data_IF_297556983979
#
_entry.id   IF_297556983979
#
_cell.length_a   1.000
_cell.length_b   1.000
_cell.length_c   1.000
_cell.angle_alpha   90.00
_cell.angle_beta   90.00
_cell.angle_gamma   90.00
#
_symmetry.space_group_name_H-M   'P 1'
#
loop_
_entity.id
_entity.type
_entity.pdbx_description
1 polymer ?
#
# COMPACT_ATOMS: atom_id res chain seq x y z
N UNK A 1 15.32 11.72 -9.21
CA UNK A 1 15.66 10.03 -9.07
C UNK A 1 14.24 9.70 -7.93
N UNK A 2 13.85 10.58 -7.59
CA UNK A 2 12.39 10.36 -6.62
C UNK A 2 11.82 10.07 -7.15
N UNK A 3 10.61 10.16 -8.00
CA UNK A 3 9.79 9.81 -8.80
C UNK A 3 9.79 8.21 -9.46
N UNK A 4 11.07 7.83 -9.41
CA UNK A 4 11.10 6.60 -10.24
C UNK A 4 10.24 5.62 -9.05
N UNK A 5 11.81 5.41 -8.11
CA UNK A 5 11.55 4.64 -7.25
C UNK A 5 10.01 4.84 -6.35
N UNK A 6 9.40 5.49 -6.21
CA UNK A 6 8.23 5.62 -5.73
C UNK A 6 6.94 4.94 -6.46
N UNK A 7 6.98 5.33 -7.94
CA UNK A 7 6.04 4.54 -8.95
C UNK A 7 6.85 3.29 -8.87
N UNK A 8 8.31 2.94 -9.03
CA UNK A 8 8.08 0.97 -9.05
C UNK A 8 7.54 0.70 -7.48
N UNK A 9 8.11 0.98 -6.38
CA UNK A 9 7.15 0.37 -5.28
C UNK A 9 5.49 0.27 -5.44
N UNK A 10 5.01 1.10 -6.01
CA UNK A 10 3.65 0.99 -5.98
C UNK A 10 2.86 0.22 -7.38
N UNK A 11 3.99 0.06 -8.19
CA UNK A 11 3.51 -0.97 -9.13
C UNK A 11 3.67 -2.39 -9.01
N UNK A 12 4.83 -2.73 -8.38
CA UNK A 12 5.29 -3.97 -7.34
C UNK A 12 4.17 -4.39 -6.54
N UNK A 13 3.77 -3.35 -5.80
CA UNK A 13 2.70 -3.70 -4.35
C UNK A 13 1.45 -3.90 -5.40
N UNK A 14 0.60 -3.65 -6.12
CA UNK A 14 -0.54 -3.76 -6.85
C UNK A 14 -0.41 -5.03 -7.35
N UNK A 15 1.00 -5.28 -8.57
CA UNK A 15 1.11 -6.64 -9.14
C UNK A 15 0.97 -7.64 -7.93
N UNK A 16 1.86 -7.43 -7.14
CA UNK A 16 1.91 -8.42 -6.07
C UNK A 16 0.16 -8.58 -5.25
N UNK A 17 -0.35 -7.84 -4.89
CA UNK A 17 -2.13 -8.18 -4.44
C UNK A 17 -2.72 -8.75 -5.54
N UNK A 18 -2.16 -8.45 -6.54
CA UNK A 18 -3.04 -9.54 -8.28
C UNK A 18 -2.93 -10.64 -8.35
N UNK A 19 -1.45 -11.29 -8.25
CA UNK A 19 -1.04 -12.24 -8.40
C UNK A 19 -1.86 -12.96 -6.63
N UNK A 20 -1.63 -12.63 -5.72
CA UNK A 20 -2.14 -13.14 -4.69
C UNK A 20 -3.56 -13.51 -4.58
N UNK A 21 -4.63 -12.62 -5.46
CA UNK A 21 -5.89 -12.44 -5.26
C UNK A 21 -6.58 -13.13 -7.07
N UNK A 22 -6.28 -13.84 -7.66
CA UNK A 22 -5.68 -14.12 -9.20
C UNK A 22 -7.67 -14.26 -9.13
N UNK A 23 -8.64 -15.16 -8.88
CA UNK A 23 -9.92 -15.24 -8.90
C UNK A 23 -10.73 -13.66 -8.64
N UNK A 24 -10.55 -12.71 -8.01
CA UNK A 24 -11.03 -11.61 -7.80
C UNK A 24 -10.19 -10.41 -8.12
N UNK A 25 -9.00 -10.71 -9.04
CA UNK A 25 -8.31 -9.77 -9.63
C UNK A 25 -8.86 -8.63 -9.85
N UNK A 26 -9.48 -8.28 -10.34
CA UNK A 26 -10.65 -7.01 -10.78
C UNK A 26 -10.64 -6.04 -9.85
N UNK A 27 -11.78 -6.59 -9.06
CA UNK A 27 -12.36 -6.05 -7.81
C UNK A 27 -11.10 -5.61 -6.68
N UNK A 28 -10.61 -6.32 -7.01
CA UNK A 28 -9.32 -6.59 -5.57
C UNK A 28 -8.38 -4.93 -6.28
N UNK A 29 -7.97 -4.61 -7.28
CA UNK A 29 -7.51 -4.11 -7.83
C UNK A 29 -7.59 -2.40 -7.81
N UNK A 30 -8.97 -2.36 -8.27
CA UNK A 30 -10.13 -0.85 -8.13
C UNK A 30 -10.70 -0.70 -6.58
N UNK A 31 -10.29 -1.73 -5.56
CA UNK A 31 -10.45 -1.47 -3.69
C UNK A 31 -8.80 -0.85 -3.95
N UNK A 32 -7.78 -1.48 -3.97
CA UNK A 32 -6.39 -1.06 -3.55
C UNK A 32 -5.83 0.41 -4.41
N UNK A 33 -6.60 0.59 -6.00
CA UNK A 33 -6.39 2.02 -6.18
C UNK A 33 -7.39 3.33 -5.73
N UNK A 34 -8.23 2.56 -4.98
CA UNK A 34 -9.46 3.80 -4.73
C UNK A 34 -8.71 3.82 -3.20
N UNK A 35 -8.53 3.06 -2.29
CA UNK A 35 -8.27 3.29 -1.07
C UNK A 35 -6.47 4.37 -1.21
N UNK A 36 -5.25 3.76 -1.96
CA UNK A 36 -4.07 4.59 -2.31
C UNK A 36 -4.67 6.26 -2.43
N UNK A 37 -6.22 6.39 -3.46
CA UNK A 37 -6.12 7.77 -4.02
C UNK A 37 -6.68 8.54 -2.61
N UNK A 38 -7.51 7.87 -1.84
CA UNK A 38 -8.04 8.45 -0.10
C UNK A 38 -7.04 8.93 0.23
N UNK A 39 -6.35 7.94 0.60
CA UNK A 39 -4.85 8.43 1.50
C UNK A 39 -3.90 9.57 1.16
N UNK A 40 -4.06 9.58 -0.44
CA UNK A 40 -3.48 10.40 -1.18
C UNK A 40 -4.26 12.07 -0.76
N UNK A 41 -5.68 11.64 -0.61
CA UNK A 41 -6.19 12.71 -0.69
C UNK A 41 -6.51 13.72 0.65
N UNK A 42 -6.61 12.66 1.87
CA UNK A 42 -6.20 12.87 3.23
C UNK A 42 -5.23 13.58 3.72
N UNK A 43 -4.22 12.81 3.37
CA UNK A 43 -2.75 13.72 3.11
C UNK A 43 -2.62 15.00 3.00
N UNK A 44 -3.24 14.92 1.37
CA UNK A 44 -3.00 16.58 0.68
C UNK A 44 -4.13 18.05 1.81
N UNK A 45 -5.20 17.40 1.95
CA UNK A 45 -5.71 18.19 2.83
C UNK A 45 -5.35 18.45 4.22
N UNK A 46 -4.53 17.39 4.82
CA UNK A 46 -3.86 17.59 6.49
C UNK A 46 -2.52 18.74 5.88
N UNK A 47 -1.59 18.50 5.28
CA UNK A 47 -0.67 18.61 4.51
C UNK A 47 -1.13 20.53 4.33
N UNK A 48 -2.07 21.06 3.89
CA UNK A 48 -2.28 22.42 3.86
C UNK A 48 -2.62 23.05 5.42
N UNK A 49 -3.36 22.72 6.24
CA UNK A 49 -3.13 23.03 7.24
C UNK A 49 -1.84 23.29 8.36
N UNK A 50 -0.93 22.08 7.88
CA UNK A 50 0.31 21.53 8.45
C UNK A 50 1.44 22.63 8.34
N UNK A 51 1.48 22.80 6.90
CA UNK A 51 2.49 24.11 5.95
C UNK A 51 2.00 25.45 7.14
N UNK A 52 0.82 26.34 6.96
CA UNK A 52 0.80 26.81 7.72
C UNK A 52 1.16 27.23 9.16
N UNK A 53 1.42 26.36 9.87
CA UNK A 53 1.73 26.45 10.92
C UNK A 53 3.05 25.97 11.83
N UNK A 54 4.22 24.75 11.07
CA UNK A 54 5.55 24.66 11.18
C UNK A 54 6.24 24.42 10.77
N UNK A 55 6.04 25.44 9.14
CA UNK A 55 6.87 25.87 8.39
C UNK A 55 7.00 24.27 7.15
N UNK A 56 7.59 25.18 6.19
CA UNK A 56 7.84 23.76 5.05
C UNK A 56 8.97 22.98 5.31
N UNK A 57 9.87 23.49 5.93
CA UNK A 57 11.12 22.53 6.45
C UNK A 57 10.84 21.58 6.91
N UNK A 58 9.89 21.70 8.17
CA UNK A 58 9.74 20.81 9.29
C UNK A 58 8.86 19.66 8.82
N UNK A 59 8.07 20.12 8.11
CA UNK A 59 6.71 18.98 7.72
C UNK A 59 7.27 18.16 6.47
N UNK A 60 8.25 18.86 4.84
CA UNK A 60 8.41 17.81 4.62
C UNK A 60 9.48 16.70 4.83
N UNK A 61 10.66 17.26 6.23
CA UNK A 61 11.43 16.16 6.87
C UNK A 61 10.66 14.66 7.63
N UNK A 62 9.71 15.52 8.41
CA UNK A 62 8.54 14.13 8.87
C UNK A 62 7.74 13.65 8.11
N UNK A 63 7.54 14.42 6.77
CA UNK A 63 6.83 13.31 5.69
C UNK A 63 7.52 12.23 5.46
N UNK A 64 9.14 12.56 4.73
CA UNK A 64 9.99 11.66 4.33
C UNK A 64 10.41 10.82 5.25
N UNK A 65 10.38 11.36 6.79
CA UNK A 65 10.75 10.21 7.64
C UNK A 65 9.71 9.01 7.95
N UNK A 66 8.58 9.18 7.71
CA UNK A 66 7.11 8.64 7.77
C UNK A 66 7.38 7.49 6.55
N UNK A 67 7.63 8.21 5.41
CA UNK A 67 7.60 6.91 4.25
C UNK A 67 8.68 6.28 4.19
N UNK A 68 9.89 6.72 5.18
CA UNK A 68 11.15 5.72 5.52
C UNK A 68 10.57 4.39 6.26
N UNK A 69 10.10 5.15 7.46
CA UNK A 69 9.63 3.93 8.47
C UNK A 69 8.35 3.14 7.42
N UNK A 70 7.79 3.44 6.77
CA UNK A 70 6.60 2.80 6.21
C UNK A 70 7.54 1.71 5.40
N UNK A 71 8.28 2.34 4.25
CA UNK A 71 9.29 1.00 3.81
C UNK A 71 10.27 -0.06 4.26
N UNK A 72 10.37 0.29 5.78
CA UNK A 72 10.83 -0.17 6.74
C UNK A 72 10.46 -1.19 7.31
N UNK A 73 9.02 -1.01 7.49
CA UNK A 73 8.00 -2.16 7.97
C UNK A 73 7.56 -2.63 6.81
N UNK A 74 7.82 -2.34 5.44
CA UNK A 74 7.03 -2.73 4.00
C UNK A 74 8.28 -4.18 4.32
N UNK A 75 9.40 -4.38 4.25
CA UNK A 75 11.04 -5.05 3.93
C UNK A 75 10.20 -6.45 4.53
N UNK A 76 10.35 -6.37 5.71
CA UNK A 76 10.23 -7.64 6.80
C UNK A 76 8.78 -8.51 6.32
N UNK A 77 7.48 -7.18 5.74
CA UNK A 77 6.28 -8.09 5.37
C UNK A 77 6.31 -8.17 4.31
N UNK A 78 7.28 -8.27 3.18
CA UNK A 78 7.50 -8.72 1.97
C UNK A 78 8.11 -9.98 2.07
N UNK A 79 9.39 -10.28 3.22
CA UNK A 79 10.02 -11.61 3.45
C UNK A 79 8.67 -12.12 3.78
N UNK A 80 7.82 -12.21 4.86
CA UNK A 80 6.89 -13.01 5.73
C UNK A 80 5.61 -12.87 4.66
N UNK A 81 5.83 -12.91 3.78
CA UNK A 81 4.30 -12.81 2.44
C UNK A 81 3.81 -14.06 2.14
N UNK A 82 4.45 -15.09 2.23
CA UNK A 82 4.33 -16.18 2.08
C UNK A 82 4.00 -17.27 3.03
N UNK A 83 3.99 -16.85 4.39
CA UNK A 83 3.55 -17.14 5.50
C UNK A 83 2.09 -17.06 5.46
N UNK A 84 1.63 -15.10 5.31
CA UNK A 84 0.48 -14.76 5.34
C UNK A 84 -0.39 -15.24 4.23
N UNK A 85 0.08 -15.55 3.33
CA UNK A 85 -0.49 -16.39 2.02
C UNK A 85 -1.03 -17.53 2.54
N UNK A 86 0.29 -18.24 2.85
CA UNK A 86 -0.48 -19.80 3.64
C UNK A 86 -1.54 -19.82 4.65
N UNK A 87 -1.48 -18.59 5.41
CA UNK A 87 -2.16 -18.62 6.47
C UNK A 87 -3.93 -17.75 6.12
N UNK A 88 -3.65 -17.68 4.99
CA UNK A 88 -4.97 -16.58 4.09
C UNK A 88 -5.58 -17.83 3.50
N UNK A 89 -4.90 -19.11 2.82
CA UNK A 89 -5.55 -19.71 2.23
C UNK A 89 -6.18 -21.13 2.82
N UNK A 90 -5.28 -21.14 4.42
CA UNK A 90 -6.20 -22.16 5.35
C UNK A 90 -7.84 -21.79 6.00
N UNK A 91 -7.82 -19.79 6.01
CA UNK A 91 -8.79 -19.59 6.78
C UNK A 91 -9.97 -19.09 6.21
N UNK A 92 -9.60 -18.09 4.60
CA UNK A 92 -10.35 -17.54 3.37
C UNK A 92 -11.31 -17.99 2.87
N UNK A 93 -12.54 -17.27 2.47
CA UNK A 93 -13.50 -17.96 1.83
C UNK A 93 -12.97 -18.62 0.52
N UNK A 94 -12.10 -18.65 -0.22
CA UNK A 94 -11.56 -19.40 -1.21
C UNK A 94 -11.75 -21.01 -1.48
N UNK A 95 -12.35 -21.48 0.06
CA UNK A 95 -12.62 -22.75 -0.20
C UNK A 95 -13.90 -22.90 -0.89
N UNK A 96 -14.84 -21.74 -1.23
CA UNK A 96 -16.29 -22.33 -1.85
C UNK A 96 -15.92 -22.14 -3.49
N UNK A 97 -14.74 -21.30 -4.04
CA UNK A 97 -15.06 -21.29 -5.52
C UNK A 97 -14.70 -22.66 -6.41
N UNK A 98 -14.27 -23.93 -5.71
CA UNK A 98 -13.75 -25.14 -6.13
C UNK A 98 -15.05 -25.94 -6.12
N UNK A 99 -16.05 -25.36 -6.38
CA UNK A 99 -17.39 -26.20 -6.06
C UNK A 99 -18.70 -25.82 -6.71
N UNK A 100 -17.76 -25.33 -7.62
CA UNK A 100 -19.09 -25.23 -9.15
C UNK A 100 -17.86 -25.45 -10.41
#
# INVERSE_FOLDING_TARGET
MHSFGFTAVSNIAVTFAVDCYQVYAGEALVIVFVIRNVIALVCSFYTNGWIGKDGLQSVTGTMAGLQWALLLVAVPMYLFSRQILSFTNTYGPMKRVHRE
#
